data_IF_987253054896
#
_entry.id   IF_987253054896
#
_cell.length_a   1.000
_cell.length_b   1.000
_cell.length_c   1.000
_cell.angle_alpha   90.00
_cell.angle_beta   90.00
_cell.angle_gamma   90.00
#
_symmetry.space_group_name_H-M   'P 1'
#
loop_
_entity.id
_entity.type
_entity.pdbx_description
1 polymer ?
#
# COMPACT_ATOMS: atom_id res chain seq x y z
N UNK A 1 10.35 -11.48 -3.90
CA UNK A 1 9.12 -11.23 -4.20
C UNK A 1 9.44 -10.45 -5.46
N UNK A 2 8.78 -10.38 -6.39
CA UNK A 2 8.74 -9.58 -7.91
C UNK A 2 7.60 -7.95 -7.64
N UNK A 3 7.93 -7.24 -8.01
CA UNK A 3 7.10 -5.93 -8.27
C UNK A 3 5.79 -6.32 -8.24
N UNK A 4 5.10 -7.24 -9.46
CA UNK A 4 3.79 -7.05 -9.58
C UNK A 4 3.30 -7.55 -8.11
N UNK A 5 3.77 -8.40 -7.22
CA UNK A 5 3.73 -9.43 -6.14
C UNK A 5 3.31 -8.28 -4.91
N UNK A 6 4.93 -7.32 -4.62
CA UNK A 6 4.80 -6.32 -3.76
C UNK A 6 3.52 -5.30 -3.90
N UNK A 7 3.30 -4.67 -4.82
CA UNK A 7 2.59 -3.66 -5.01
C UNK A 7 0.95 -4.57 -4.45
N UNK A 8 1.03 -5.96 -5.51
CA UNK A 8 -0.38 -6.78 -4.83
C UNK A 8 -0.64 -6.81 -3.21
N UNK A 9 0.92 -6.98 -2.50
CA UNK A 9 1.11 -7.17 -1.10
C UNK A 9 0.36 -5.47 -0.64
N UNK A 10 0.92 -4.47 -1.28
CA UNK A 10 0.73 -2.88 -0.89
C UNK A 10 -0.83 -2.82 -0.36
N UNK A 11 -1.53 -3.30 -1.77
CA UNK A 11 -3.10 -2.99 -2.10
C UNK A 11 -3.57 -3.92 -0.89
N UNK A 12 -3.10 -4.97 -0.74
CA UNK A 12 -3.77 -6.09 0.17
C UNK A 12 -3.90 -5.29 2.18
N UNK A 13 -2.49 -4.54 1.84
CA UNK A 13 -2.38 -4.08 3.39
C UNK A 13 -3.13 -3.07 3.49
N UNK A 14 -3.45 -2.10 2.57
CA UNK A 14 -4.01 -1.14 2.52
C UNK A 14 -5.50 -1.11 2.68
N UNK A 15 -5.75 -2.48 2.01
CA UNK A 15 -7.46 -2.64 1.86
C UNK A 15 -7.69 -3.49 3.70
N UNK A 16 -6.89 -4.00 4.08
CA UNK A 16 -7.07 -4.15 5.85
C UNK A 16 -6.84 -3.18 6.74
N UNK A 17 -6.15 -1.88 6.59
CA UNK A 17 -5.67 -1.35 7.46
C UNK A 17 -7.19 -0.94 8.01
N UNK A 18 -6.64 -0.66 9.64
CA UNK A 18 -8.26 -0.24 10.11
C UNK A 18 -7.24 0.74 10.99
N UNK A 19 -8.33 2.24 11.28
CA UNK A 19 -8.02 3.08 12.43
C UNK A 19 -8.54 2.20 14.05
N UNK A 20 -7.85 3.19 14.86
CA UNK A 20 -8.20 3.01 16.37
C UNK A 20 -9.43 2.46 16.57
N UNK A 21 -10.47 3.01 16.14
CA UNK A 21 -11.55 2.54 16.23
C UNK A 21 -12.72 1.20 15.60
N UNK A 22 -11.32 0.92 14.61
CA UNK A 22 -11.62 -0.78 13.77
C UNK A 22 -12.50 -0.63 12.74
N UNK A 23 -12.60 0.52 12.36
CA UNK A 23 -12.92 0.81 10.66
C UNK A 23 -12.17 0.83 9.38
N UNK A 24 -12.55 0.67 8.72
CA UNK A 24 -11.34 0.31 7.83
C UNK A 24 -11.00 1.91 7.06
N UNK A 25 -9.55 2.41 7.10
CA UNK A 25 -9.24 3.14 6.93
C UNK A 25 -9.14 3.74 4.81
N UNK A 26 -9.37 3.15 4.46
CA UNK A 26 -9.57 3.22 2.99
C UNK A 26 -10.63 2.32 2.42
N UNK A 27 -11.09 2.21 1.27
CA UNK A 27 -11.78 1.14 0.69
C UNK A 27 -10.74 1.09 -0.59
N UNK A 28 -11.66 -0.26 -0.96
CA UNK A 28 -10.59 -0.86 -2.08
C UNK A 28 -10.11 -0.17 -3.66
N UNK A 29 -11.56 0.73 -3.45
CA UNK A 29 -10.97 1.60 -5.07
C UNK A 29 -10.57 3.16 -4.75
N UNK A 30 -10.17 3.68 -3.70
CA UNK A 30 -9.36 4.84 -3.21
C UNK A 30 -7.73 3.63 -2.86
N UNK A 31 -7.68 2.53 -2.06
CA UNK A 31 -6.57 2.18 -2.18
C UNK A 31 -5.93 1.97 -3.71
N UNK A 32 -6.55 1.68 -4.42
CA UNK A 32 -6.52 1.36 -6.14
C UNK A 32 -6.13 2.59 -6.39
N UNK A 33 -6.56 3.57 -6.12
CA UNK A 33 -6.36 5.06 -7.24
C UNK A 33 -5.06 5.64 -6.10
N UNK A 34 -4.71 5.72 -5.10
CA UNK A 34 -4.21 6.08 -4.55
C UNK A 34 -2.41 5.22 -4.81
N UNK A 35 -2.72 3.82 -5.10
CA UNK A 35 -1.68 3.12 -4.84
C UNK A 35 -1.22 3.42 -6.50
N UNK A 36 -2.12 3.91 -7.50
CA UNK A 36 -1.73 3.93 -8.91
C UNK A 36 -1.35 5.72 -9.38
N UNK A 37 -0.84 6.07 -8.25
CA UNK A 37 -0.53 7.33 -8.64
C UNK A 37 1.11 7.23 -8.27
N UNK A 38 1.73 6.05 -7.66
CA UNK A 38 3.04 5.39 -7.92
C UNK A 38 3.34 4.28 -8.99
N UNK A 39 4.40 4.50 -9.42
CA UNK A 39 5.27 3.55 -10.30
C UNK A 39 5.87 2.55 -10.00
N UNK A 40 5.84 1.07 -10.67
CA UNK A 40 6.44 0.36 -10.38
C UNK A 40 8.02 0.30 -9.68
N UNK A 41 8.59 1.18 -11.14
CA UNK A 41 9.84 1.62 -10.33
C UNK A 41 10.59 2.06 -9.17
N UNK A 42 9.02 3.27 -8.99
CA UNK A 42 8.87 3.96 -7.39
C UNK A 42 9.57 3.30 -6.38
N UNK A 43 8.02 2.22 -6.65
CA UNK A 43 7.80 1.33 -5.29
C UNK A 43 9.28 -0.11 -5.79
N UNK A 44 9.70 -0.10 -6.41
CA UNK A 44 11.19 -1.18 -6.82
C UNK A 44 12.02 -0.46 -6.27
N UNK A 45 12.19 0.89 -6.09
CA UNK A 45 13.27 1.64 -5.10
C UNK A 45 13.04 1.72 -3.39
N UNK A 46 11.94 1.79 -3.00
CA UNK A 46 11.83 1.04 -1.49
C UNK A 46 11.59 -0.20 -1.08
N UNK A 47 11.49 -1.28 -2.15
CA UNK A 47 10.97 -2.57 -1.62
C UNK A 47 12.44 -3.31 -0.98
N UNK A 48 13.66 -2.54 -0.76
CA UNK A 48 14.50 -3.13 -0.33
C UNK A 48 14.86 -2.34 1.35
N UNK A 49 13.47 -1.42 1.85
CA UNK A 49 13.72 -0.76 2.43
C UNK A 49 12.46 -1.00 3.32
N UNK A 50 11.79 -1.09 2.94
CA UNK A 50 10.08 -1.38 3.46
C UNK A 50 9.41 -2.34 3.04
N UNK A 51 9.05 -3.12 3.97
CA UNK A 51 7.85 -3.86 3.87
C UNK A 51 6.24 -3.50 2.82
N UNK A 52 6.24 -4.70 2.33
CA UNK A 52 4.46 -3.67 1.50
C UNK A 52 3.60 -3.67 2.29
N UNK A 53 3.61 -3.81 3.92
CA UNK A 53 2.62 -3.07 5.26
C UNK A 53 2.96 -1.49 5.80
N UNK A 54 4.27 -1.37 5.75
CA UNK A 54 5.05 -0.37 6.08
C UNK A 54 5.05 0.96 5.05
N UNK A 55 5.18 0.16 3.34
CA UNK A 55 4.95 1.25 2.13
C UNK A 55 3.19 1.22 2.65
N UNK A 56 2.31 0.60 2.22
CA UNK A 56 0.91 0.82 2.78
C UNK A 56 0.50 1.68 3.71
N UNK A 57 1.41 1.50 5.48
CA UNK A 57 0.99 2.73 6.11
C UNK A 57 1.48 4.10 6.01
N UNK A 58 2.66 4.28 5.08
CA UNK A 58 3.37 5.43 4.70
C UNK A 58 2.08 6.26 3.29
N UNK A 59 1.93 5.27 2.78
CA UNK A 59 0.81 5.88 1.84
C UNK A 59 -0.13 6.30 2.12
N UNK A 60 -0.98 5.28 3.59
CA UNK A 60 -2.77 5.77 3.59
C UNK A 60 -2.16 6.84 5.07
N UNK A 61 -0.71 7.39 5.44
CA UNK A 61 -0.93 8.77 6.17
C UNK A 61 -0.31 10.13 5.68
N UNK A 62 -0.05 10.08 4.38
CA UNK A 62 0.13 11.55 3.84
C UNK A 62 -1.43 11.81 3.11
#
# INVERSE_FOLDING_TARGET
MKIEEYRQAILEAMIQAKDKEGNPRIDAEGAKELLDDFTNEELEEGMPFNTPEETAEILLED
#
